data_IF_758062027729
#
_entry.id   IF_758062027729
#
_cell.length_a   1.000
_cell.length_b   1.000
_cell.length_c   1.000
_cell.angle_alpha   90.00
_cell.angle_beta   90.00
_cell.angle_gamma   90.00
#
_symmetry.space_group_name_H-M   'P 1'
#
loop_
_entity.id
_entity.type
_entity.pdbx_description
1 polymer ?
#
# COMPACT_ATOMS: atom_id res chain seq x y z
N UNK A 1 20.37 20.69 7.47
CA UNK A 1 19.13 19.74 6.51
C UNK A 1 19.29 20.21 5.57
N UNK A 2 19.44 21.40 5.35
CA UNK A 2 19.21 21.77 3.12
C UNK A 2 20.45 21.41 2.30
N UNK A 3 21.51 20.87 3.11
CA UNK A 3 22.36 19.96 1.57
C UNK A 3 21.95 19.00 0.88
N UNK A 4 21.06 17.89 1.47
CA UNK A 4 20.82 16.52 1.10
C UNK A 4 19.42 17.25 0.23
N UNK A 5 18.87 18.25 -0.21
CA UNK A 5 17.68 18.43 -1.02
C UNK A 5 18.04 18.29 -2.06
N UNK A 6 17.78 17.81 -3.06
CA UNK A 6 18.20 17.94 -4.52
C UNK A 6 19.34 16.82 -4.69
N UNK A 7 19.75 16.79 -3.96
CA UNK A 7 21.13 16.07 -4.33
C UNK A 7 20.74 14.92 -4.96
N UNK A 8 21.51 14.13 -6.34
CA UNK A 8 21.50 13.21 -7.20
C UNK A 8 21.40 11.37 -6.42
N UNK A 9 22.08 11.29 -5.48
CA UNK A 9 22.27 9.89 -4.53
C UNK A 9 21.22 9.78 -3.87
N UNK A 10 19.97 11.11 -3.25
CA UNK A 10 18.99 11.11 -2.64
C UNK A 10 17.50 11.12 -3.79
N UNK A 11 17.40 11.82 -4.69
CA UNK A 11 16.85 11.17 -5.94
C UNK A 11 16.76 10.19 -6.77
N UNK A 12 18.37 9.28 -6.82
CA UNK A 12 18.47 7.92 -7.05
C UNK A 12 17.64 6.62 -6.47
N UNK A 13 17.75 7.02 -4.53
CA UNK A 13 17.20 6.46 -3.88
C UNK A 13 16.00 6.44 -3.70
N UNK A 14 14.84 7.59 -3.99
CA UNK A 14 13.73 7.67 -3.93
C UNK A 14 13.10 7.10 -5.38
N UNK A 15 13.56 7.15 -6.25
CA UNK A 15 13.30 6.40 -7.66
C UNK A 15 13.39 4.77 -7.57
N UNK A 16 14.39 4.68 -6.65
CA UNK A 16 14.57 2.89 -6.68
C UNK A 16 13.30 2.51 -5.48
N UNK A 17 12.90 3.16 -4.71
CA UNK A 17 12.26 3.05 -3.50
C UNK A 17 11.15 2.50 -3.85
N UNK A 18 10.51 3.86 -4.99
CA UNK A 18 8.90 4.11 -5.50
C UNK A 18 9.21 2.50 -6.80
N UNK A 19 9.74 2.55 -7.39
CA UNK A 19 9.98 1.12 -8.10
C UNK A 19 9.58 -0.29 -7.23
N UNK A 20 10.77 -0.18 -6.42
CA UNK A 20 10.55 -1.41 -5.24
C UNK A 20 9.11 -1.58 -4.83
N UNK A 21 8.41 -0.12 -4.37
CA UNK A 21 7.02 -0.57 -3.71
C UNK A 21 5.92 -0.78 -4.76
N UNK A 22 6.47 0.10 -6.23
CA UNK A 22 5.26 -0.70 -6.68
C UNK A 22 5.05 -2.01 -6.78
N UNK A 23 6.92 -2.77 -7.23
CA UNK A 23 6.45 -3.96 -7.24
C UNK A 23 5.75 -5.05 -6.04
N UNK A 24 6.15 -4.81 -4.89
CA UNK A 24 4.92 -4.92 -3.56
C UNK A 24 3.48 -4.56 -3.69
N UNK A 25 2.79 -3.64 -4.62
CA UNK A 25 1.73 -3.56 -4.91
C UNK A 25 1.14 -4.26 -5.51
N UNK A 26 2.20 -4.82 -7.06
CA UNK A 26 1.70 -5.94 -8.21
C UNK A 26 1.75 -7.26 -7.26
N UNK A 27 2.06 -7.32 -6.17
CA UNK A 27 2.16 -8.97 -5.94
C UNK A 27 0.84 -8.82 -4.82
N UNK A 28 0.40 -7.55 -4.02
CA UNK A 28 -0.69 -7.92 -3.63
C UNK A 28 -2.05 -7.51 -4.29
N UNK A 29 -1.92 -6.46 -5.70
CA UNK A 29 -2.95 -6.69 -6.92
C UNK A 29 -2.91 -8.20 -7.19
N UNK A 30 -2.21 -8.71 -7.61
CA UNK A 30 -2.32 -10.28 -8.14
C UNK A 30 -3.27 -10.90 -7.21
N UNK A 31 -3.63 -11.11 -5.59
CA UNK A 31 -4.38 -11.59 -4.81
C UNK A 31 -5.60 -10.99 -4.66
N UNK A 32 -5.86 -9.96 -4.80
CA UNK A 32 -7.35 -9.60 -4.75
C UNK A 32 -7.57 -8.02 -5.42
N UNK A 33 -7.29 -8.37 -6.64
CA UNK A 33 -7.24 -8.07 -7.84
C UNK A 33 -7.24 -6.20 -7.45
N UNK A 34 -6.60 -5.40 -8.39
CA UNK A 34 -6.75 -3.49 -8.46
C UNK A 34 -7.41 -3.05 -7.51
N UNK A 35 -6.81 -2.36 -6.38
CA UNK A 35 -7.76 -1.77 -5.65
C UNK A 35 -7.84 -0.04 -6.08
N UNK A 36 -9.05 0.23 -6.18
CA UNK A 36 -9.07 1.74 -7.11
C UNK A 36 -9.33 2.75 -5.23
N UNK A 37 -8.12 3.39 -5.04
CA UNK A 37 -8.22 5.11 -4.28
C UNK A 37 -7.84 5.91 -5.39
N UNK A 38 -8.45 6.88 -4.82
CA UNK A 38 -8.00 8.61 -5.06
C UNK A 38 -5.94 8.75 -4.99
N UNK A 39 -5.65 8.80 -5.20
CA UNK A 39 -4.43 9.27 -5.19
C UNK A 39 -3.87 10.36 -4.49
N UNK A 40 -3.15 10.00 -3.25
CA UNK A 40 -2.73 11.14 -2.12
C UNK A 40 -2.00 12.49 -2.58
N UNK A 41 -1.18 12.14 -3.87
CA UNK A 41 -0.63 12.84 -4.38
C UNK A 41 -0.65 13.93 -5.20
N UNK A 42 -1.78 12.90 -6.35
CA UNK A 42 -2.83 13.51 -7.57
C UNK A 42 -4.10 13.60 -6.98
N UNK A 43 -4.83 14.40 -6.79
CA UNK A 43 -6.12 14.20 -6.07
C UNK A 43 -7.38 14.10 -7.09
N UNK A 44 -6.82 14.79 -8.12
CA UNK A 44 -7.83 14.17 -9.63
C UNK A 44 -7.47 12.61 -10.38
N UNK A 45 -6.59 11.60 -9.66
CA UNK A 45 -6.30 10.81 -10.25
C UNK A 45 -6.57 9.57 -9.58
N UNK A 46 -6.72 8.47 -9.96
CA UNK A 46 -6.70 6.86 -8.90
C UNK A 46 -5.32 6.41 -8.83
N UNK A 47 -4.80 6.05 -7.71
CA UNK A 47 -3.63 5.50 -7.25
C UNK A 47 -2.97 4.87 -8.44
N UNK A 48 -3.95 3.58 -8.31
CA UNK A 48 -3.49 2.50 -9.14
C UNK A 48 -3.45 2.59 -10.63
N UNK A 49 -3.97 3.74 -10.90
CA UNK A 49 -3.81 3.90 -12.59
C UNK A 49 -2.75 5.01 -13.12
N UNK A 50 -1.98 5.38 -11.87
CA UNK A 50 -0.76 6.56 -11.82
C UNK A 50 0.32 5.63 -12.93
N UNK A 51 0.88 6.44 -14.32
CA UNK A 51 1.97 6.37 -15.08
C UNK A 51 3.08 6.05 -14.45
N UNK A 52 3.58 5.47 -13.66
CA UNK A 52 5.00 5.49 -12.87
C UNK A 52 5.91 5.97 -13.75
N UNK A 53 5.73 5.07 -15.04
CA UNK A 53 7.23 5.46 -15.86
C UNK A 53 7.22 6.56 -16.37
N UNK A 54 6.27 7.05 -16.87
CA UNK A 54 6.28 8.58 -17.24
C UNK A 54 6.41 9.59 -16.00
N UNK A 55 6.09 9.53 -15.06
CA UNK A 55 6.22 10.23 -13.91
C UNK A 55 8.26 10.18 -13.27
N UNK A 56 8.43 8.87 -13.24
CA UNK A 56 10.21 8.60 -13.20
C UNK A 56 10.62 8.84 -14.24
N UNK A 57 10.36 9.01 -15.65
CA UNK A 57 10.98 9.55 -16.71
C UNK A 57 10.97 11.43 -16.44
N UNK A 58 9.64 11.74 -15.94
CA UNK A 58 9.88 13.61 -15.49
C UNK A 58 10.43 14.17 -14.54
N UNK A 59 10.80 13.31 -13.19
CA UNK A 59 11.11 13.91 -12.38
C UNK A 59 12.33 13.15 -11.99
N UNK A 60 13.94 14.15 -12.47
CA UNK A 60 15.00 13.17 -12.23
C UNK A 60 16.00 14.06 -11.54
N UNK A 61 17.19 13.89 -11.74
CA UNK A 61 18.40 14.69 -11.10
C UNK A 61 18.66 15.71 -12.74
N UNK A 62 18.79 16.80 -12.70
CA UNK A 62 19.91 17.91 -13.40
C UNK A 62 20.72 18.65 -12.52
N UNK A 63 21.94 18.26 -13.69
CA UNK A 63 22.71 18.94 -12.48
C UNK A 63 22.96 20.26 -12.71
N UNK A 64 22.56 21.01 -14.14
CA UNK A 64 22.56 22.37 -14.29
C UNK A 64 21.38 23.14 -14.03
N UNK A 65 20.15 22.79 -13.30
CA UNK A 65 19.14 22.68 -12.72
C UNK A 65 19.05 22.67 -11.08
N UNK A 66 19.59 22.81 -10.44
CA UNK A 66 19.34 23.16 -8.66
C UNK A 66 17.93 23.08 -8.65
N UNK A 67 16.99 24.07 -9.07
CA UNK A 67 16.16 23.98 -8.73
C UNK A 67 14.99 22.96 -8.94
N UNK A 68 15.03 22.88 -10.42
CA UNK A 68 14.70 21.47 -10.70
C UNK A 68 15.01 20.08 -10.37
N UNK A 69 15.95 20.12 -9.25
CA UNK A 69 16.55 19.12 -9.06
C UNK A 69 15.75 19.19 -7.27
N UNK A 70 15.77 19.74 -7.13
CA UNK A 70 15.01 20.24 -5.75
C UNK A 70 13.66 19.81 -5.32
N UNK A 71 13.29 20.30 -6.89
CA UNK A 71 11.69 20.38 -7.10
C UNK A 71 11.42 18.73 -7.25
N UNK A 72 11.91 17.31 -8.02
CA UNK A 72 12.10 16.60 -8.28
C UNK A 72 12.11 15.54 -7.00
N UNK A 73 13.38 16.14 -5.67
CA UNK A 73 13.12 15.25 -4.85
C UNK A 73 11.74 15.50 -4.29
N UNK A 74 11.16 16.72 -3.76
CA UNK A 74 10.59 16.60 -2.99
C UNK A 74 9.30 15.79 -3.67
N UNK A 75 8.79 15.69 -4.93
CA UNK A 75 8.05 15.09 -5.64
C UNK A 75 7.80 13.73 -5.99
N UNK A 76 9.45 12.99 -5.93
CA UNK A 76 9.43 12.03 -5.98
C UNK A 76 9.23 11.30 -4.24
N UNK A 77 9.52 12.19 -3.22
CA UNK A 77 9.44 11.72 -1.85
C UNK A 77 7.67 11.40 -1.42
N UNK A 78 6.90 13.09 -2.07
CA UNK A 78 5.42 12.90 -2.01
C UNK A 78 4.70 11.21 -2.71
N UNK A 79 5.37 11.32 -3.86
CA UNK A 79 5.15 9.82 -4.86
C UNK A 79 6.10 8.77 -3.96
N UNK A 80 6.63 8.57 -3.20
CA UNK A 80 6.69 7.57 -1.87
C UNK A 80 5.85 7.17 -1.05
N UNK A 81 5.09 8.45 -0.12
CA UNK A 81 4.13 8.62 0.44
C UNK A 81 2.83 8.07 -0.27
N UNK A 82 2.56 8.70 -1.55
CA UNK A 82 1.14 7.71 -2.33
C UNK A 82 1.50 6.21 -2.36
N UNK A 83 2.69 6.01 -2.66
CA UNK A 83 2.79 4.80 -3.13
C UNK A 83 2.89 3.37 -1.57
N UNK A 84 3.03 3.62 -0.31
CA UNK A 84 2.90 3.32 0.87
C UNK A 84 1.67 3.69 1.23
N UNK A 85 0.82 4.48 0.90
CA UNK A 85 -0.86 4.74 0.91
C UNK A 85 -1.68 3.49 1.02
N UNK A 86 -0.98 3.25 -0.69
CA UNK A 86 -2.01 2.67 -1.53
C UNK A 86 -1.58 0.88 -1.11
N UNK A 87 0.10 1.01 -1.13
CA UNK A 87 0.25 -0.41 -0.66
C UNK A 87 -0.53 -0.95 0.93
N UNK A 88 -0.66 -0.07 1.97
CA UNK A 88 -1.35 0.02 3.07
C UNK A 88 -3.28 -0.39 2.69
N UNK A 89 -3.20 0.38 1.92
CA UNK A 89 -4.76 -0.10 1.36
C UNK A 89 -4.90 -1.29 0.98
N UNK A 90 -4.37 -1.36 -0.14
CA UNK A 90 -3.68 -2.99 -0.71
C UNK A 90 -4.20 -4.02 0.19
N UNK A 91 -3.25 -4.09 1.22
CA UNK A 91 -3.37 -5.18 2.17
C UNK A 91 -4.05 -4.94 2.88
N UNK A 92 -5.07 -4.16 3.29
CA UNK A 92 -6.07 -3.93 4.00
C UNK A 92 -7.39 -4.87 3.21
N UNK A 93 -7.45 -4.37 2.03
CA UNK A 93 -7.73 -5.22 1.08
C UNK A 93 -7.95 -6.64 0.82
N UNK A 94 -6.87 -7.00 0.93
CA UNK A 94 -6.09 -8.71 1.22
C UNK A 94 -6.54 -8.75 2.55
N UNK A 95 -6.41 -8.42 3.68
CA UNK A 95 -7.01 -8.92 4.95
C UNK A 95 -8.44 -8.83 5.37
N UNK A 96 -8.75 -7.94 4.48
CA UNK A 96 -10.96 -8.05 4.46
C UNK A 96 -11.29 -9.31 3.51
N UNK A 97 -10.33 -9.52 2.72
CA UNK A 97 -10.92 -11.17 1.67
C UNK A 97 -10.84 -12.16 2.45
N UNK A 98 -9.37 -12.54 3.78
CA UNK A 98 -9.02 -13.64 4.29
C UNK A 98 -10.19 -13.33 5.44
N UNK A 99 -10.69 -12.21 6.07
CA UNK A 99 -11.20 -12.50 7.14
C UNK A 99 -12.23 -12.80 6.92
N UNK A 100 -13.30 -12.08 5.93
CA UNK A 100 -14.52 -12.93 5.35
C UNK A 100 -15.16 -14.03 5.30
N UNK A 101 -15.58 -14.76 6.11
CA UNK A 101 -16.01 -15.85 5.78
C UNK A 101 -16.97 -16.49 4.35
N UNK A 102 -17.61 -15.00 3.93
CA UNK A 102 -18.32 -15.60 2.80
C UNK A 102 -18.02 -14.47 1.43
N UNK A 103 -17.84 -15.06 0.36
CA UNK A 103 -16.75 -14.55 -0.56
C UNK A 103 -16.74 -13.23 -1.04
N UNK A 104 -15.73 -12.87 -1.39
CA UNK A 104 -15.55 -11.14 -2.50
C UNK A 104 -15.73 -9.89 -2.05
N UNK A 105 -15.05 -9.23 -1.09
CA UNK A 105 -15.53 -7.62 -0.96
C UNK A 105 -15.83 -7.52 -2.93
N UNK A 106 -16.92 -7.42 -3.38
CA UNK A 106 -17.36 -6.23 -4.50
C UNK A 106 -16.17 -5.14 -4.57
N UNK A 107 -15.80 -4.72 -5.65
CA UNK A 107 -14.72 -3.52 -5.61
C UNK A 107 -15.17 -2.24 -5.26
N UNK A 108 -15.37 -1.85 -3.99
CA UNK A 108 -16.04 -0.81 -3.78
C UNK A 108 -15.14 0.50 -4.32
N UNK A 109 -15.73 0.93 -5.03
CA UNK A 109 -15.11 2.91 -5.17
C UNK A 109 -15.42 3.11 -3.85
N UNK A 110 -14.33 3.27 -2.55
CA UNK A 110 -14.04 3.63 -1.52
C UNK A 110 -14.18 5.24 -1.56
N UNK A 111 -14.84 5.92 -0.83
CA UNK A 111 -15.73 6.92 -0.94
C UNK A 111 -14.08 7.99 -0.79
N UNK A 112 -14.65 9.24 -0.90
CA UNK A 112 -13.43 10.60 -0.71
C UNK A 112 -12.20 10.49 -0.14
N UNK A 113 -11.45 11.08 -0.69
CA UNK A 113 -9.76 10.11 0.01
C UNK A 113 -9.73 9.84 1.51
N UNK A 114 -10.02 8.53 1.61
CA UNK A 114 -9.79 8.36 3.12
C UNK A 114 -8.54 9.28 4.01
N UNK A 115 -8.12 9.64 4.90
CA UNK A 115 -7.22 10.83 5.75
C UNK A 115 -6.33 9.55 6.22
N UNK A 116 -5.20 9.47 5.64
CA UNK A 116 -4.00 9.20 5.82
C UNK A 116 -3.49 8.25 7.28
N UNK A 117 -4.18 8.84 7.99
CA UNK A 117 -4.74 8.25 9.99
C UNK A 117 -5.61 7.69 9.94
N UNK A 118 -6.81 7.44 8.88
CA UNK A 118 -7.20 6.16 9.07
C UNK A 118 -7.15 5.15 7.94
N UNK A 119 -6.50 5.61 6.83
CA UNK A 119 -5.92 4.08 6.49
C UNK A 119 -5.11 3.23 7.24
N UNK A 120 -4.30 4.34 7.87
CA UNK A 120 -3.14 3.39 8.90
C UNK A 120 -4.29 2.97 10.20
N UNK A 121 -4.98 3.54 10.80
CA UNK A 121 -5.74 3.15 11.41
C UNK A 121 -6.91 1.59 11.06
N UNK A 122 -7.38 1.56 9.83
CA UNK A 122 -8.44 0.50 9.35
C UNK A 122 -7.47 -0.43 8.96
N UNK A 123 -5.82 -0.45 8.41
CA UNK A 123 -4.74 -1.25 8.27
C UNK A 123 -4.70 -2.14 9.64
N UNK A 124 -4.59 -1.20 10.71
CA UNK A 124 -4.40 -2.32 11.88
C UNK A 124 -5.39 -2.92 12.61
N UNK A 125 -5.95 -2.40 12.55
CA UNK A 125 -7.75 -2.68 12.79
C UNK A 125 -7.78 -4.46 12.21
N UNK A 126 -7.60 -4.17 10.93
CA UNK A 126 -7.47 -5.63 10.25
C UNK A 126 -6.64 -6.61 10.59
N UNK A 127 -5.12 -6.00 11.01
CA UNK A 127 -4.33 -6.93 10.95
C UNK A 127 -4.59 -7.45 12.38
N UNK A 128 -5.34 -7.18 13.49
CA UNK A 128 -5.95 -6.93 15.22
C UNK A 128 -6.72 -8.43 15.05
N UNK A 129 -7.38 -8.19 13.57
CA UNK A 129 -8.69 -9.08 13.44
C UNK A 129 -8.29 -10.28 12.96
N UNK A 130 -6.98 -10.17 11.87
CA UNK A 130 -6.47 -11.13 11.14
C UNK A 130 -5.85 -12.24 12.34
N UNK A 131 -5.10 -11.82 13.60
CA UNK A 131 -4.13 -12.63 14.50
C UNK A 131 -5.66 -13.10 15.44
N UNK A 132 -6.56 -12.45 15.87
CA UNK A 132 -7.33 -12.56 16.81
C UNK A 132 -8.26 -14.35 15.96
N UNK A 133 -8.17 -14.36 14.57
CA UNK A 133 -8.66 -15.28 13.83
C UNK A 133 -7.61 -16.96 13.81
N UNK A 134 -6.27 -16.05 13.59
CA UNK A 134 -5.34 -17.40 13.72
C UNK A 134 -5.09 -17.52 15.15
N UNK A 135 -5.35 -17.07 16.08
CA UNK A 135 -5.00 -17.40 17.44
C UNK A 135 -6.61 -18.54 17.97
N UNK A 136 -7.49 -18.35 17.29
CA UNK A 136 -8.70 -19.46 17.55
C UNK A 136 -8.70 -21.04 16.39
N UNK A 137 -8.24 -20.34 15.76
CA UNK A 137 -8.08 -21.71 14.61
C UNK A 137 -6.64 -22.61 15.35
N UNK A 138 -5.71 -21.95 16.17
CA UNK A 138 -4.80 -22.63 16.34
C UNK A 138 -5.16 -23.76 18.04
N UNK A 139 -6.24 -22.35 18.63
CA UNK A 139 -6.62 -23.42 19.97
C UNK A 139 -7.64 -24.40 19.64
N UNK A 140 -8.34 -24.38 18.47
CA UNK A 140 -9.19 -25.52 18.47
C UNK A 140 -8.48 -26.36 17.46
N UNK A 141 -7.61 -26.90 17.11
CA UNK A 141 -6.32 -27.60 16.51
C UNK A 141 -6.18 -28.96 17.79
N UNK A 142 -5.89 -27.72 19.01
CA UNK A 142 -5.17 -28.46 20.39
C UNK A 142 -6.73 -29.17 20.87
N UNK A 143 -7.97 -29.27 20.77
CA UNK A 143 -8.59 -29.83 21.32
C UNK A 143 -8.74 -31.00 20.09
N UNK A 144 -8.43 -32.40 20.81
CA UNK A 144 -8.55 -33.58 19.65
C UNK A 144 -10.21 -33.57 19.91
N UNK A 145 -11.20 -34.03 19.00
CA UNK A 145 -12.23 -34.69 18.77
C UNK A 145 -12.54 -35.88 19.67
N UNK A 146 -13.12 -35.71 20.71
CA UNK A 146 -13.89 -36.45 21.76
C UNK A 146 -14.26 -36.90 20.75
N UNK A 147 -14.42 -38.22 20.02
CA UNK A 147 -15.30 -39.32 19.37
C UNK A 147 -15.84 -39.86 20.16
N UNK A 148 -17.36 -39.66 20.38
CA UNK A 148 -18.28 -40.28 21.08
C UNK A 148 -18.53 -41.79 20.64
N UNK A 149 -17.85 -42.34 21.25
CA UNK A 149 -18.07 -44.04 20.96
C UNK A 149 -19.35 -44.23 21.33
N UNK A 150 -20.23 -45.01 20.25
CA UNK A 150 -21.57 -45.34 20.24
C UNK A 150 -21.50 -46.80 21.01
N UNK A 151 -22.42 -46.69 22.14
CA UNK A 151 -22.55 -48.04 23.45
C UNK A 151 -23.13 -49.35 22.43
#
# INVERSE_FOLDING_TARGET
MAYLLGNRNCIDSLRKDITDLQGAIIDVFSRVGAVRYPSWKFPDKISCDLDLVALLERYDYEENDPEFSQHSHVLLLELVIDRLLLLLQSFTGYMEIVTSKHGVPASKLMGPSMSIGLAVRKYWNNLMKLGSLYQKVSSEELLPSKKKFPS
#
